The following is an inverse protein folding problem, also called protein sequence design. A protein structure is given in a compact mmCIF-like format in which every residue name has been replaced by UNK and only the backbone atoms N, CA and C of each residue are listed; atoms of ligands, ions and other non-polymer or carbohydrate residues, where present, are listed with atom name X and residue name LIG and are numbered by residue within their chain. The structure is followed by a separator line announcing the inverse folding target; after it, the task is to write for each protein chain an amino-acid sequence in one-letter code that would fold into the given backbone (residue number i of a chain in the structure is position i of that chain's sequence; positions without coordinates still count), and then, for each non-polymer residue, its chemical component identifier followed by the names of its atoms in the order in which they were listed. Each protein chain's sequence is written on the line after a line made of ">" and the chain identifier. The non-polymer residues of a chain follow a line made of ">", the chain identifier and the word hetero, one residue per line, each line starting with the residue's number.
data_IF_491839535278
#
_entry.id   IF_491839535278
#
_cell.length_a   1.000
_cell.length_b   1.000
_cell.length_c   1.000
_cell.angle_alpha   90.00
_cell.angle_beta   90.00
_cell.angle_gamma   90.00
#
_symmetry.space_group_name_H-M   'P 1'
#
loop_
_entity.id
_entity.type
_entity.pdbx_description
1 polymer ?
#
# COMPACT_ATOMS: atom_id res chain seq x y z
N UNK A 1 7.78 24.71 5.25
CA UNK A 1 8.10 24.69 3.84
C UNK A 1 8.34 23.16 3.64
N UNK A 2 7.70 21.78 2.94
CA UNK A 2 7.76 20.13 3.29
C UNK A 2 8.41 20.36 1.97
N UNK A 3 10.02 20.03 1.96
CA UNK A 3 10.59 19.68 1.08
C UNK A 3 10.00 18.14 0.13
N UNK A 4 9.32 18.35 -0.53
CA UNK A 4 8.86 17.08 -1.63
C UNK A 4 10.58 16.24 -2.10
N UNK A 5 11.35 15.52 -1.43
CA UNK A 5 12.20 14.34 -2.21
C UNK A 5 11.20 13.63 -3.04
N UNK A 6 11.44 13.72 -4.55
CA UNK A 6 10.85 12.23 -5.06
C UNK A 6 11.29 10.85 -4.41
N UNK A 7 10.34 10.18 -3.71
CA UNK A 7 10.81 8.70 -3.06
C UNK A 7 9.98 8.06 -4.23
N UNK A 8 10.94 7.44 -4.77
CA UNK A 8 10.13 6.44 -5.96
C UNK A 8 10.39 4.97 -5.41
N UNK A 9 9.11 3.89 -5.69
CA UNK A 9 9.17 2.76 -5.33
C UNK A 9 8.83 1.62 -6.86
N UNK A 10 8.76 0.87 -6.78
CA UNK A 10 8.69 -0.17 -7.88
C UNK A 10 7.65 -1.06 -7.40
N UNK A 11 6.71 -1.37 -8.22
CA UNK A 11 5.71 -2.77 -8.34
C UNK A 11 6.28 -3.72 -9.44
N UNK A 12 6.69 -5.09 -9.02
CA UNK A 12 6.99 -5.98 -9.83
C UNK A 12 6.19 -7.14 -10.25
N UNK A 13 5.11 -7.64 -11.33
CA UNK A 13 4.60 -8.95 -11.40
C UNK A 13 5.41 -10.16 -11.48
N UNK A 14 4.98 -11.53 -10.65
CA UNK A 14 5.58 -12.02 -11.12
C UNK A 14 5.01 -13.11 -11.63
N UNK A 15 4.39 -12.92 -13.52
CA UNK A 15 3.66 -13.68 -14.08
C UNK A 15 3.26 -15.16 -14.26
N UNK A 16 2.74 -16.24 -13.67
CA UNK A 16 3.23 -17.53 -13.74
C UNK A 16 3.06 -17.97 -15.15
N UNK A 17 4.19 -17.75 -16.16
CA UNK A 17 4.46 -18.35 -17.29
C UNK A 17 5.53 -18.38 -17.56
N UNK A 18 6.21 -19.61 -18.29
CA UNK A 18 7.38 -20.37 -18.17
C UNK A 18 8.69 -19.97 -18.16
N UNK A 19 8.47 -18.23 -18.81
CA UNK A 19 9.89 -17.22 -18.25
C UNK A 19 9.82 -16.12 -17.27
N UNK A 20 9.83 -16.60 -15.52
CA UNK A 20 10.45 -15.54 -14.98
C UNK A 20 10.79 -14.68 -14.65
N UNK A 21 10.33 -13.24 -16.21
CA UNK A 21 11.11 -11.88 -16.50
C UNK A 21 10.32 -10.81 -15.13
N UNK A 22 11.08 -10.60 -14.42
CA UNK A 22 10.58 -9.49 -13.08
C UNK A 22 10.14 -8.60 -14.14
N UNK A 23 8.89 -7.85 -13.99
CA UNK A 23 8.76 -6.50 -15.22
C UNK A 23 8.35 -6.14 -14.17
N UNK A 24 8.36 -4.39 -13.95
CA UNK A 24 8.15 -3.32 -13.33
C UNK A 24 7.31 -2.77 -13.84
N UNK A 25 5.49 -3.12 -13.40
CA UNK A 25 4.30 -2.90 -13.41
C UNK A 25 4.72 -0.82 -13.45
N UNK A 26 4.49 -0.36 -12.52
CA UNK A 26 4.69 0.93 -12.36
C UNK A 26 5.33 1.26 -10.74
N UNK A 27 5.49 2.79 -10.90
CA UNK A 27 6.14 3.61 -9.68
C UNK A 27 5.64 4.37 -8.87
N UNK A 28 5.33 4.02 -7.82
CA UNK A 28 4.68 4.79 -6.73
C UNK A 28 5.29 5.65 -6.29
N UNK A 29 5.07 6.65 -5.55
CA UNK A 29 5.40 7.78 -4.89
C UNK A 29 4.87 7.84 -3.11
N UNK A 30 5.24 9.48 -3.10
CA UNK A 30 4.99 9.82 -1.62
C UNK A 30 2.80 9.71 -1.60
N UNK A 31 2.16 8.87 -0.94
CA UNK A 31 1.07 8.75 -0.59
C UNK A 31 -0.09 8.15 -1.29
N UNK A 32 1.18 6.93 -1.84
CA UNK A 32 0.56 6.34 -2.73
C UNK A 32 0.39 5.06 -1.96
N UNK A 33 -0.73 4.40 -1.63
CA UNK A 33 -1.44 2.77 -1.49
C UNK A 33 -0.99 1.51 -2.37
N UNK A 34 -0.66 0.51 -1.48
CA UNK A 34 -1.07 -0.93 -1.93
C UNK A 34 -1.20 -2.18 -1.26
N UNK A 35 -0.85 -3.15 -1.83
CA UNK A 35 -1.61 -4.26 -0.54
C UNK A 35 -3.23 -4.32 -0.44
N UNK A 36 -4.05 -4.13 -1.18
CA UNK A 36 -5.28 -3.81 -1.14
C UNK A 36 -5.76 -5.41 -1.63
N UNK A 37 -4.86 -6.47 -2.08
CA UNK A 37 -5.39 -7.16 -2.47
C UNK A 37 -5.76 -7.95 -1.45
N UNK A 38 -5.05 -8.04 0.21
CA UNK A 38 -5.69 -8.42 1.26
C UNK A 38 -6.98 -8.10 1.83
N UNK A 39 -8.03 -7.50 0.77
CA UNK A 39 -9.17 -7.13 1.34
C UNK A 39 -10.41 -8.20 0.63
N UNK A 40 -9.99 -8.97 -0.27
CA UNK A 40 -10.48 -10.12 -1.42
C UNK A 40 -9.65 -11.33 -0.67
N UNK A 41 -8.79 -11.71 0.35
CA UNK A 41 -8.29 -12.40 0.25
C UNK A 41 -7.73 -13.14 -0.83
N UNK A 42 -7.28 -12.29 -1.96
CA UNK A 42 -6.57 -12.52 -3.08
C UNK A 42 -4.95 -12.91 -2.76
N UNK A 43 -4.41 -13.83 -3.35
CA UNK A 43 -2.78 -14.34 -3.65
C UNK A 43 -2.20 -12.90 -3.59
N UNK A 44 -0.85 -12.49 -3.32
CA UNK A 44 -0.26 -11.29 -3.98
C UNK A 44 0.43 -11.93 -5.11
N UNK A 45 0.01 -10.96 -6.05
CA UNK A 45 0.58 -11.27 -7.31
C UNK A 45 1.52 -10.46 -8.14
N UNK A 46 2.12 -9.21 -7.34
CA UNK A 46 3.37 -8.36 -7.20
C UNK A 46 3.45 -8.19 -5.72
N UNK A 47 5.11 -8.35 -6.14
CA UNK A 47 6.07 -7.33 -5.03
C UNK A 47 6.35 -6.14 -4.92
N UNK A 48 6.68 -5.41 -4.35
CA UNK A 48 6.62 -4.19 -3.61
C UNK A 48 8.20 -4.08 -3.86
N UNK A 49 8.87 -3.17 -4.06
CA UNK A 49 10.09 -3.02 -3.74
C UNK A 49 10.73 -1.62 -3.81
N UNK A 50 11.48 -1.38 -2.32
CA UNK A 50 11.73 0.13 -2.24
C UNK A 50 13.06 0.44 -3.21
N UNK A 51 13.41 1.08 -3.54
CA UNK A 51 14.51 1.82 -4.30
C UNK A 51 15.40 2.28 -3.29
N UNK A 52 14.68 2.89 -2.65
CA UNK A 52 15.58 4.22 -1.66
C UNK A 52 15.15 4.30 -0.63
N UNK A 53 15.79 4.16 1.01
CA UNK A 53 15.39 4.77 2.10
C UNK A 53 13.95 5.48 1.90
N UNK A 54 12.88 4.54 2.51
CA UNK A 54 11.58 5.28 3.12
C UNK A 54 10.77 4.72 4.47
N UNK A 55 10.05 5.66 4.78
CA UNK A 55 9.28 5.33 5.44
C UNK A 55 7.79 4.65 5.30
N UNK A 56 7.28 3.79 5.85
CA UNK A 56 5.17 3.13 5.28
C UNK A 56 5.15 2.77 6.71
N UNK A 57 3.89 3.41 6.31
CA UNK A 57 2.74 2.94 7.47
C UNK A 57 2.16 2.11 7.01
N UNK A 58 2.27 0.67 8.38
CA UNK A 58 1.70 -0.40 8.07
C UNK A 58 0.64 -0.81 8.72
N UNK A 59 -0.73 -0.91 7.71
CA UNK A 59 -2.22 -0.99 8.41
C UNK A 59 -2.26 -2.20 8.52
N UNK A 60 -2.74 -2.70 9.78
CA UNK A 60 -2.98 -4.42 10.25
C UNK A 60 -4.24 -4.64 9.36
N UNK A 61 -4.52 -5.87 8.81
CA UNK A 61 -5.52 -6.62 8.22
C UNK A 61 -6.85 -5.89 8.68
N UNK A 62 -7.27 -6.04 10.38
CA UNK A 62 -8.16 -5.68 10.66
C UNK A 62 -8.60 -4.08 10.86
N UNK A 63 -8.09 -3.73 10.88
CA UNK A 63 -7.75 -1.98 11.04
C UNK A 63 -8.00 -1.26 9.82
N UNK A 64 -7.33 -2.15 8.61
CA UNK A 64 -7.95 -2.21 7.07
C UNK A 64 -8.73 -2.05 6.59
N UNK A 65 -9.28 -3.14 6.95
CA UNK A 65 -11.02 -3.78 7.13
C UNK A 65 -11.74 -2.73 7.53
N UNK A 66 -12.02 -2.31 8.77
CA UNK A 66 -12.71 -0.90 9.04
C UNK A 66 -12.56 0.27 8.61
N UNK A 67 -11.58 0.73 8.17
CA UNK A 67 -10.90 2.23 7.49
C UNK A 67 -12.01 1.79 5.73
N UNK A 68 -12.03 0.53 5.20
CA UNK A 68 -12.36 0.13 3.89
C UNK A 68 -14.08 -0.08 3.97
N UNK A 69 -14.43 -0.84 4.90
CA UNK A 69 -15.91 -0.89 4.92
C UNK A 69 -16.65 1.01 5.89
N UNK A 70 -15.55 1.46 6.41
CA UNK A 70 -16.01 3.08 6.79
C UNK A 70 -15.93 4.19 5.48
N UNK A 71 -15.29 3.15 4.52
CA UNK A 71 -15.26 4.33 3.60
C UNK A 71 -17.02 4.63 3.10
N UNK A 72 -17.80 3.45 3.10
CA UNK A 72 -19.10 3.55 3.00
C UNK A 72 -19.92 4.14 3.94
N UNK A 73 -19.45 4.62 4.94
CA UNK A 73 -19.90 5.43 5.51
C UNK A 73 -19.60 6.66 5.88
N UNK A 74 -20.17 7.89 6.72
CA UNK A 74 -19.47 9.15 5.77
C UNK A 74 -18.69 9.25 7.39
N UNK A 75 -17.89 8.37 8.11
CA UNK A 75 -17.45 8.64 9.22
C UNK A 75 -15.50 8.04 8.95
N UNK A 76 -15.47 8.17 7.55
CA UNK A 76 -13.84 7.52 7.52
C UNK A 76 -12.65 8.56 8.43
N UNK A 77 -12.83 9.78 8.29
CA UNK A 77 -12.22 10.59 9.10
C UNK A 77 -11.72 10.76 10.77
N UNK A 78 -12.39 10.08 11.50
CA UNK A 78 -12.22 9.78 12.65
C UNK A 78 -11.58 8.34 12.88
N UNK A 79 -11.54 7.33 11.95
CA UNK A 79 -11.38 5.94 11.87
C UNK A 79 -9.77 5.86 11.69
N UNK A 80 -9.62 6.62 10.84
CA UNK A 80 -7.96 6.71 9.80
C UNK A 80 -7.40 7.72 10.65
N UNK A 81 -8.24 8.89 11.49
CA UNK A 81 -7.04 9.21 13.09
C UNK A 81 -6.95 8.17 13.92
N UNK A 82 -7.73 7.78 13.98
CA UNK A 82 -7.62 6.65 15.05
C UNK A 82 -6.60 5.55 15.19
N UNK A 83 -7.00 4.84 14.06
CA UNK A 83 -5.85 4.27 13.44
C UNK A 83 -4.13 4.67 13.17
N UNK A 84 -4.01 5.63 12.67
CA UNK A 84 -2.60 6.44 12.60
C UNK A 84 -2.03 6.64 13.82
N UNK A 85 -3.37 7.02 15.02
CA UNK A 85 -2.97 7.43 16.27
C UNK A 85 -2.18 5.91 17.30
N UNK A 86 -2.55 4.62 16.77
CA UNK A 86 -2.16 3.52 16.87
C UNK A 86 -0.86 2.74 16.50
N UNK A 87 -0.74 3.39 15.32
CA UNK A 87 0.78 3.07 14.30
C UNK A 87 2.21 3.75 14.64
N UNK A 88 1.65 5.69 15.44
CA UNK A 88 3.00 6.19 15.55
C UNK A 88 3.04 6.14 17.49
#
# INVERSE_FOLDING_TARGET
>A
MWLKRHRRYSVTSNRRRRNKLSVTLCNLGVGATFGESILHDLPRDSTVVTKTTCELLRVEQQDFRLIFECRYISSSGLILAKIIKRMT
#
